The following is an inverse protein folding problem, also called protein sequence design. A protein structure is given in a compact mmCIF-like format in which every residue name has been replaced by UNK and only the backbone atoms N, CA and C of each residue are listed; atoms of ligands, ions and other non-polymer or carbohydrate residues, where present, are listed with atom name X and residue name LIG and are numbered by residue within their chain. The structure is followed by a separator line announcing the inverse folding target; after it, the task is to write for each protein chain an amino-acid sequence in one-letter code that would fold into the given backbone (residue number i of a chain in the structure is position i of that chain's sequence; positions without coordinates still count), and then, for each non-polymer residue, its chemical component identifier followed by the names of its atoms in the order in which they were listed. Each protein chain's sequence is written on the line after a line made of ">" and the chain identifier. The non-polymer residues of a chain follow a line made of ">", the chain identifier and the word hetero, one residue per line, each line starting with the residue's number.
data_IF_895542602267
#
_entry.id   IF_895542602267
#
_cell.length_a   1.000
_cell.length_b   1.000
_cell.length_c   1.000
_cell.angle_alpha   90.00
_cell.angle_beta   90.00
_cell.angle_gamma   90.00
#
_symmetry.space_group_name_H-M   'P 1'
#
loop_
_entity.id
_entity.type
_entity.pdbx_description
1 polymer ?
#
# COMPACT_ATOMS: atom_id res chain seq x y z
N UNK A 1 -13.87 3.09 -11.03
CA UNK A 1 -12.52 2.20 -10.94
C UNK A 1 -11.19 2.83 -11.28
N UNK A 2 -11.05 4.07 -12.09
CA UNK A 2 -10.06 4.95 -12.43
C UNK A 2 -9.69 6.01 -10.87
N UNK A 3 -10.49 6.69 -10.63
CA UNK A 3 -10.70 7.25 -9.34
C UNK A 3 -9.85 6.67 -7.77
N UNK A 4 -10.61 5.23 -8.00
CA UNK A 4 -10.02 4.68 -6.91
C UNK A 4 -8.41 4.08 -6.80
N UNK A 5 -8.49 3.68 -8.57
CA UNK A 5 -6.65 3.39 -8.71
C UNK A 5 -5.87 4.08 -8.68
N UNK A 6 -6.17 5.40 -8.80
CA UNK A 6 -5.53 6.51 -8.18
C UNK A 6 -4.94 7.02 -6.56
N UNK A 7 -6.65 6.78 -5.59
CA UNK A 7 -6.26 6.93 -4.38
C UNK A 7 -5.46 5.30 -3.93
N UNK A 8 -5.75 4.23 -4.28
CA UNK A 8 -5.08 3.21 -3.69
C UNK A 8 -3.81 3.12 -4.06
N UNK A 9 -3.64 3.53 -5.55
CA UNK A 9 -1.84 4.13 -5.88
C UNK A 9 -1.13 4.61 -5.12
N UNK A 10 -1.64 5.92 -4.79
CA UNK A 10 -1.38 6.75 -4.08
C UNK A 10 -0.65 6.29 -2.70
N UNK A 11 -1.92 5.58 -1.79
CA UNK A 11 -1.87 5.02 -0.60
C UNK A 11 -0.33 4.31 -1.00
N UNK A 12 -0.14 3.58 -1.58
CA UNK A 12 0.90 2.25 -1.84
C UNK A 12 2.11 3.15 -2.24
N UNK A 13 2.03 4.24 -2.93
CA UNK A 13 3.45 4.95 -3.11
C UNK A 13 3.78 5.90 -1.45
N UNK A 14 2.81 6.19 -0.89
CA UNK A 14 3.27 7.09 0.11
C UNK A 14 3.75 5.70 1.57
N UNK A 15 3.23 5.04 1.78
CA UNK A 15 3.39 4.26 2.58
C UNK A 15 4.60 3.61 1.60
N UNK A 16 4.43 2.95 1.03
CA UNK A 16 6.22 1.95 0.23
C UNK A 16 7.16 3.52 0.40
N UNK A 17 7.00 5.03 -0.03
CA UNK A 17 7.82 5.94 -0.03
C UNK A 17 8.42 5.91 1.53
N UNK A 18 7.74 6.33 2.15
CA UNK A 18 7.97 6.88 3.93
C UNK A 18 8.42 5.42 4.68
N UNK A 19 8.43 3.90 4.04
CA UNK A 19 9.16 3.37 4.27
C UNK A 19 10.48 3.13 3.65
N UNK A 20 10.59 3.51 2.77
CA UNK A 20 12.39 3.61 2.27
C UNK A 20 12.83 4.87 3.21
N UNK A 21 12.30 5.81 3.13
CA UNK A 21 13.11 6.83 3.76
C UNK A 21 13.46 6.58 5.23
N UNK A 22 12.19 5.96 6.40
CA UNK A 22 12.72 5.23 7.45
C UNK A 22 13.91 4.13 7.16
N UNK A 23 13.65 3.40 6.14
CA UNK A 23 15.13 2.73 6.27
C UNK A 23 16.12 3.38 5.62
N UNK A 24 16.57 4.49 5.07
CA UNK A 24 17.74 4.92 4.67
C UNK A 24 17.96 5.95 5.89
N UNK A 25 16.85 6.39 6.76
CA UNK A 25 17.52 7.11 8.30
C UNK A 25 18.16 5.60 9.00
N UNK A 26 17.55 4.84 8.89
CA UNK A 26 17.73 3.58 9.65
C UNK A 26 19.67 3.26 9.41
N UNK A 27 19.85 3.36 8.22
CA UNK A 27 21.24 2.99 7.76
C UNK A 27 22.17 4.08 8.35
N UNK A 28 21.68 4.97 7.92
CA UNK A 28 22.32 6.36 8.74
C UNK A 28 22.69 7.12 10.00
N UNK A 29 21.47 6.30 10.89
CA UNK A 29 21.65 6.62 12.57
C UNK A 29 21.55 5.60 13.20
N UNK A 30 21.45 3.88 12.82
CA UNK A 30 21.59 3.19 13.97
C UNK A 30 20.88 2.47 14.59
N UNK A 31 19.81 3.68 14.49
CA UNK A 31 18.30 3.44 15.52
C UNK A 31 17.09 2.63 15.33
N UNK A 32 17.32 1.42 15.96
CA UNK A 32 16.24 0.39 15.86
C UNK A 32 14.68 1.14 15.61
N UNK A 33 14.26 1.97 15.84
CA UNK A 33 13.39 2.33 16.26
C UNK A 33 12.31 3.01 14.55
N UNK A 34 13.77 3.43 13.68
CA UNK A 34 13.75 3.56 12.07
C UNK A 34 13.48 2.64 11.37
N UNK A 35 13.89 1.34 11.47
CA UNK A 35 13.87 -0.03 11.28
C UNK A 35 12.32 -0.64 11.71
N UNK A 36 12.05 -0.35 12.56
CA UNK A 36 11.18 -0.94 13.08
C UNK A 36 9.19 -0.23 12.32
N UNK A 37 9.71 1.26 12.06
CA UNK A 37 8.87 1.98 11.23
C UNK A 37 8.99 1.62 9.49
N UNK A 38 9.89 1.32 9.17
CA UNK A 38 10.45 0.85 7.78
C UNK A 38 9.56 -0.23 7.98
N UNK A 39 9.83 -1.34 8.60
CA UNK A 39 8.71 -2.83 8.43
C UNK A 39 7.40 -2.44 8.99
N UNK A 40 6.64 -1.48 9.65
CA UNK A 40 5.45 -1.45 9.45
C UNK A 40 5.26 -0.37 8.47
N UNK A 41 5.33 0.31 8.06
CA UNK A 41 4.92 1.17 6.77
C UNK A 41 4.77 0.13 5.80
N UNK A 42 5.85 -0.78 5.29
CA UNK A 42 6.25 -1.57 3.93
C UNK A 42 5.19 -2.68 4.11
N UNK A 43 4.72 -3.37 5.37
CA UNK A 43 3.48 -4.36 6.00
C UNK A 43 2.15 -3.30 5.37
N UNK A 44 2.22 -1.81 5.70
CA UNK A 44 0.68 -1.61 5.12
C UNK A 44 0.59 -1.34 3.90
N UNK A 45 1.86 -1.00 2.97
CA UNK A 45 1.87 -0.82 1.43
C UNK A 45 1.47 -2.26 0.95
N UNK A 46 1.79 -3.04 1.58
CA UNK A 46 1.45 -4.70 0.95
C UNK A 46 -0.31 -5.01 1.55
N UNK A 47 -0.82 -4.66 2.75
CA UNK A 47 -1.72 -4.63 3.08
C UNK A 47 -3.18 -3.81 1.99
N UNK A 48 -2.82 -2.93 2.05
CA UNK A 48 -3.34 -1.82 0.91
C UNK A 48 -2.95 -2.26 -0.38
N UNK A 49 -2.27 -3.04 -0.83
CA UNK A 49 -2.15 -3.83 -2.38
C UNK A 49 -2.83 -4.80 -2.29
N UNK A 50 -2.98 -5.78 -1.45
CA UNK A 50 -4.07 -6.70 -0.96
C UNK A 50 -5.35 -6.49 -0.95
N UNK A 51 -5.89 -4.88 -0.38
CA UNK A 51 -6.90 -5.02 -0.57
C UNK A 51 -7.49 -4.14 -1.39
N UNK A 52 -6.72 -3.06 -2.32
CA UNK A 52 -7.12 -2.91 -3.87
C UNK A 52 -7.08 -4.26 -4.86
N UNK A 53 -6.45 -5.29 -4.89
CA UNK A 53 -6.61 -6.49 -5.45
C UNK A 53 -8.17 -6.67 -5.17
N UNK A 54 -8.21 -7.40 -4.36
CA UNK A 54 -9.28 -7.73 -3.87
C UNK A 54 -10.27 -7.16 -4.44
N UNK A 55 -10.74 -6.07 -3.84
CA UNK A 55 -11.74 -4.85 -4.16
C UNK A 55 -12.00 -4.88 -5.74
N UNK A 56 -10.91 -4.74 -6.62
CA UNK A 56 -11.00 -5.27 -7.93
C UNK A 56 -11.62 -6.30 -8.68
N UNK A 57 -11.02 -7.47 -8.31
CA UNK A 57 -11.64 -8.84 -8.30
C UNK A 57 -13.61 -8.50 -8.24
N UNK A 58 -13.54 -8.33 -6.66
CA UNK A 58 -14.89 -8.35 -5.88
C UNK A 58 -16.11 -7.46 -7.05
N UNK A 59 -15.10 -5.92 -7.05
CA UNK A 59 -15.97 -4.85 -8.07
C UNK A 59 -16.29 -5.66 -9.22
N UNK A 60 -15.30 -6.14 -10.22
CA UNK A 60 -15.86 -6.69 -11.49
C UNK A 60 -16.77 -8.10 -10.98
N UNK A 61 -17.03 -8.94 -10.31
CA UNK A 61 -17.96 -10.08 -9.56
C UNK A 61 -19.15 -9.45 -10.11
N UNK A 62 -19.31 -8.03 -8.91
CA UNK A 62 -20.83 -7.23 -8.91
C UNK A 62 -20.77 -6.62 -10.57
N UNK A 63 -20.12 -6.15 -11.08
CA UNK A 63 -20.49 -5.51 -11.79
C UNK A 63 -21.22 -6.75 -13.22
N UNK A 64 -20.38 -7.62 -13.17
CA UNK A 64 -20.86 -8.94 -14.39
C UNK A 64 -22.29 -9.16 -13.81
N UNK A 65 -22.50 -9.52 -12.23
CA UNK A 65 -23.45 -10.22 -11.97
C UNK A 65 -25.05 -8.86 -12.11
N UNK A 66 -24.59 -7.65 -12.19
CA UNK A 66 -25.88 -6.77 -12.33
C UNK A 66 -26.29 -6.52 -14.20
N UNK A 67 -24.85 -7.22 -14.41
CA UNK A 67 -25.32 -6.85 -16.20
C UNK A 67 -25.83 -8.14 -16.92
N UNK A 68 -25.80 -9.14 -16.14
CA UNK A 68 -26.33 -10.14 -16.65
C UNK A 68 -27.48 -10.17 -16.23
#
# INVERSE_FOLDING_TARGET
>A
MVVFAWVMGSIVALMGGISLLSFAIFIGTGIDLWLKRARLFRRYAFAAMLFWFNVWIWGTVVMILINW
#
